data_IF_932021050635
#
_entry.id   IF_932021050635
#
_cell.length_a   1.000
_cell.length_b   1.000
_cell.length_c   1.000
_cell.angle_alpha   90.00
_cell.angle_beta   90.00
_cell.angle_gamma   90.00
#
_symmetry.space_group_name_H-M   'P 1'
#
loop_
_entity.id
_entity.type
_entity.pdbx_description
1 polymer ?
#
# COMPACT_ATOMS: atom_id res chain seq x y z
N UNK A 1 -5.84 -1.31 28.13
CA UNK A 1 -4.56 -1.97 26.91
C UNK A 1 -3.75 -1.61 27.73
N UNK A 2 -2.52 -2.63 27.54
CA UNK A 2 -1.01 -2.49 27.68
C UNK A 2 -0.70 -1.07 26.14
N UNK A 3 0.04 -0.23 26.97
CA UNK A 3 0.46 0.27 26.27
C UNK A 3 2.23 0.84 26.41
N UNK A 4 2.98 1.68 25.42
CA UNK A 4 4.36 1.59 25.42
C UNK A 4 4.14 3.14 24.42
N UNK A 5 4.90 4.44 25.05
CA UNK A 5 4.93 5.68 24.28
C UNK A 5 3.94 5.30 22.92
N UNK A 6 3.21 5.68 23.32
CA UNK A 6 1.37 5.96 23.08
C UNK A 6 0.83 4.71 22.05
N UNK A 7 2.03 3.32 22.09
CA UNK A 7 1.66 2.53 20.97
C UNK A 7 0.94 1.75 21.81
N UNK A 8 -0.30 0.70 21.28
CA UNK A 8 -0.98 -0.33 21.89
C UNK A 8 -1.06 -1.30 20.64
N UNK A 9 -0.94 -2.82 21.21
CA UNK A 9 -1.07 -3.66 19.87
C UNK A 9 -1.84 -3.35 18.95
N UNK A 10 -3.11 -2.84 19.07
CA UNK A 10 -3.98 -2.49 18.20
C UNK A 10 -3.27 -1.66 16.98
N UNK A 11 -2.62 -0.73 17.42
CA UNK A 11 -1.78 0.49 16.85
C UNK A 11 -0.50 -0.30 15.34
N UNK A 12 0.28 -1.25 16.58
CA UNK A 12 1.39 -2.09 15.88
C UNK A 12 0.61 -2.98 14.53
N UNK A 13 -0.96 -3.45 15.05
CA UNK A 13 -1.54 -4.50 14.05
C UNK A 13 -1.74 -3.21 12.80
N UNK A 14 -2.40 -2.26 12.95
CA UNK A 14 -2.84 -1.61 11.67
C UNK A 14 -1.48 -1.30 10.75
N UNK A 15 -0.32 -0.89 11.69
CA UNK A 15 1.10 -0.44 10.74
C UNK A 15 1.47 -1.74 10.39
N UNK A 16 1.53 -2.96 10.95
CA UNK A 16 1.97 -4.40 9.75
C UNK A 16 0.62 -4.63 9.37
N UNK A 17 -0.54 -4.60 9.31
CA UNK A 17 -1.56 -4.58 8.34
C UNK A 17 -1.52 -3.70 6.45
N UNK A 18 -1.42 -2.30 6.94
CA UNK A 18 -0.77 -1.42 5.82
C UNK A 18 0.39 -1.54 5.26
N UNK A 19 1.67 -1.38 6.37
CA UNK A 19 2.92 -2.20 5.80
C UNK A 19 2.72 -3.64 4.54
N UNK A 20 1.84 -4.34 4.74
CA UNK A 20 1.74 -5.71 4.47
C UNK A 20 0.77 -5.47 2.59
N UNK A 21 0.32 -4.82 3.02
CA UNK A 21 -1.15 -4.00 1.84
C UNK A 21 -0.07 -3.44 0.70
N UNK A 22 0.56 -1.80 1.31
CA UNK A 22 1.55 -1.15 0.27
C UNK A 22 2.69 -2.46 -0.32
N UNK A 23 2.98 -3.41 0.18
CA UNK A 23 3.97 -4.49 0.13
C UNK A 23 3.32 -5.29 -1.55
N UNK A 24 1.99 -5.59 -1.15
CA UNK A 24 1.52 -6.30 -1.99
C UNK A 24 1.24 -5.64 -3.44
N UNK A 25 0.73 -4.78 -2.88
CA UNK A 25 0.47 -3.46 -4.16
C UNK A 25 1.56 -3.62 -4.97
N UNK A 26 2.84 -3.19 -4.67
CA UNK A 26 4.39 -3.32 -5.37
C UNK A 26 4.52 -4.29 -5.75
N UNK A 27 4.11 -5.56 -5.74
CA UNK A 27 4.21 -7.02 -5.85
C UNK A 27 3.46 -7.11 -7.12
N UNK A 28 2.14 -6.55 -7.54
CA UNK A 28 1.14 -6.54 -8.35
C UNK A 28 1.76 -5.31 -9.65
N UNK A 29 2.04 -4.49 -9.18
CA UNK A 29 2.73 -3.31 -9.93
C UNK A 29 3.93 -3.89 -10.97
N UNK A 30 4.73 -4.56 -10.20
CA UNK A 30 6.03 -5.34 -10.72
C UNK A 30 5.14 -6.42 -11.44
N UNK A 31 4.69 -7.71 -11.05
CA UNK A 31 4.04 -7.98 -12.38
C UNK A 31 3.65 -7.47 -13.64
N UNK A 32 2.42 -6.72 -13.54
CA UNK A 32 1.56 -6.04 -14.12
C UNK A 32 2.96 -5.76 -15.11
N UNK A 33 4.02 -4.60 -15.10
CA UNK A 33 5.26 -4.43 -15.71
C UNK A 33 5.92 -5.48 -16.88
N UNK A 34 6.19 -6.70 -16.01
CA UNK A 34 6.46 -7.71 -16.55
C UNK A 34 5.43 -8.52 -17.27
N UNK A 35 4.33 -8.43 -17.17
CA UNK A 35 3.74 -8.93 -18.41
C UNK A 35 2.97 -8.19 -19.08
N UNK A 36 2.92 -6.82 -19.39
CA UNK A 36 2.24 -5.67 -19.71
C UNK A 36 2.42 -6.03 -21.21
N UNK A 37 3.39 -7.22 -21.85
CA UNK A 37 3.52 -6.75 -23.29
C UNK A 37 2.36 -8.36 -23.59
N UNK A 38 1.95 -8.99 -23.06
CA UNK A 38 1.13 -9.98 -23.01
C UNK A 38 -0.24 -9.60 -22.76
N UNK A 39 -0.96 -8.30 -22.38
CA UNK A 39 -2.43 -8.38 -22.55
C UNK A 39 -2.10 -7.70 -23.38
N UNK A 40 -3.51 -8.68 -24.02
CA UNK A 40 -4.08 -8.05 -25.17
C UNK A 40 -5.03 -6.58 -24.90
N UNK A 41 -4.27 -5.61 -24.66
CA UNK A 41 -4.71 -4.38 -23.84
C UNK A 41 -4.42 -3.21 -24.63
N UNK A 42 -4.32 -2.16 -24.73
CA UNK A 42 -4.21 -1.16 -24.76
C UNK A 42 -3.15 -0.51 -24.23
N UNK A 43 -2.02 0.43 -24.65
CA UNK A 43 -1.69 1.00 -23.23
C UNK A 43 -2.03 2.16 -22.94
N UNK A 44 -3.35 3.09 -23.01
CA UNK A 44 -4.05 3.91 -22.20
C UNK A 44 -4.66 2.86 -21.04
N UNK A 45 -5.24 1.49 -21.60
CA UNK A 45 -5.71 1.04 -20.10
C UNK A 45 -4.66 0.60 -19.39
N UNK A 46 -3.24 0.14 -19.61
CA UNK A 46 -2.36 -0.04 -18.95
C UNK A 46 -1.83 1.17 -18.13
N UNK A 47 -1.85 2.39 -18.25
CA UNK A 47 -1.22 3.34 -17.84
C UNK A 47 -2.46 3.93 -16.67
N UNK A 48 -3.96 4.17 -16.94
CA UNK A 48 -4.94 3.87 -15.97
C UNK A 48 -4.43 3.33 -14.97
N UNK A 49 -3.73 1.67 -15.07
CA UNK A 49 -4.26 0.85 -14.20
C UNK A 49 -2.98 1.37 -13.38
N UNK A 50 -1.59 1.39 -13.71
CA UNK A 50 -0.28 2.08 -13.04
C UNK A 50 -1.01 3.74 -12.37
N UNK A 51 -1.95 4.11 -12.99
CA UNK A 51 -1.99 5.45 -12.20
C UNK A 51 -2.87 5.18 -10.85
N UNK A 52 -3.84 3.92 -11.15
CA UNK A 52 -4.68 3.54 -9.93
C UNK A 52 -3.99 3.31 -8.67
N UNK A 53 -2.91 2.17 -9.07
CA UNK A 53 -1.96 1.38 -8.59
C UNK A 53 -0.92 2.45 -7.25
N UNK A 54 -0.62 3.63 -8.27
CA UNK A 54 0.04 4.63 -7.68
C UNK A 54 -0.85 5.45 -6.43
N UNK A 55 -2.33 5.65 -6.99
CA UNK A 55 -3.08 6.37 -5.71
C UNK A 55 -3.58 5.78 -4.99
N UNK A 56 -3.14 3.97 -4.83
CA UNK A 56 -3.66 3.32 -3.52
C UNK A 56 -2.61 3.26 -2.58
N UNK A 57 -1.08 2.92 -3.15
CA UNK A 57 -0.24 2.94 -2.22
C UNK A 57 -0.09 4.28 -1.80
N UNK A 58 -0.32 5.69 -2.54
CA UNK A 58 -0.19 7.00 -1.89
C UNK A 58 -1.34 7.38 -0.80
N UNK A 59 -2.71 6.22 -0.81
CA UNK A 59 -3.59 6.25 0.45
C UNK A 59 -3.06 5.68 1.26
N UNK A 60 -2.34 4.51 1.27
CA UNK A 60 -1.86 3.54 2.28
C UNK A 60 -0.75 3.94 2.99
N UNK A 61 0.07 4.50 2.24
CA UNK A 61 1.35 5.36 3.19
C UNK A 61 0.92 6.61 3.85
N UNK A 62 -0.50 7.48 3.38
CA UNK A 62 -0.77 8.13 4.04
C UNK A 62 -1.57 7.43 5.64
N UNK A 63 -1.91 6.63 5.74
CA UNK A 63 -2.46 5.77 6.76
C UNK A 63 -1.76 4.86 7.45
N UNK A 64 -0.24 4.87 6.93
CA UNK A 64 0.30 3.50 8.00
C UNK A 64 1.10 4.71 8.43
N UNK A 65 1.73 6.16 7.95
CA UNK A 65 1.77 7.62 8.50
C UNK A 65 1.33 7.72 9.78
N UNK A 66 0.29 7.57 9.93
CA UNK A 66 -0.76 8.12 11.09
C UNK A 66 -0.79 7.21 11.89
N UNK A 67 -0.47 6.22 11.61
CA UNK A 67 -0.60 5.35 12.63
C UNK A 67 0.99 5.10 13.54
N UNK A 68 2.34 5.38 12.97
CA UNK A 68 3.24 5.89 12.88
C UNK A 68 3.26 6.71 14.15
N UNK A 69 2.83 7.73 13.97
CA UNK A 69 3.04 8.79 15.24
C UNK A 69 2.43 8.13 15.98
N UNK A 70 3.26 8.39 17.47
CA UNK A 70 2.06 7.80 18.90
C UNK A 70 1.15 8.20 19.04
N UNK A 71 0.08 7.76 19.86
CA UNK A 71 -0.98 7.97 20.23
C UNK A 71 -0.86 9.66 20.58
N UNK A 72 -1.46 10.67 21.28
CA UNK A 72 -1.27 11.64 22.21
C UNK A 72 -1.63 10.95 23.46
#
# INVERSE_FOLDING_TARGET
MEEAYGYTQMRINYIKDHAKTIYEQTVQLENTWHNRKNFSTDDETINKYFENQRKQIEENIKYLNSYLEPKD
#
